data_IF_409288897906
#
_entry.id   IF_409288897906
#
_cell.length_a   1.000
_cell.length_b   1.000
_cell.length_c   1.000
_cell.angle_alpha   90.00
_cell.angle_beta   90.00
_cell.angle_gamma   90.00
#
_symmetry.space_group_name_H-M   'P 1'
#
loop_
_entity.id
_entity.type
_entity.pdbx_description
1 polymer ?
#
# COMPACT_ATOMS: atom_id res chain seq x y z
N UNK A 1 20.78 -16.87 -0.10
CA UNK A 1 19.74 -15.64 -0.08
C UNK A 1 19.94 -14.38 -0.83
N UNK A 2 21.02 -13.67 -0.15
CA UNK A 2 21.34 -12.31 -1.25
C UNK A 2 21.64 -12.70 -2.79
N UNK A 3 22.81 -13.86 -3.04
CA UNK A 3 23.20 -13.61 -4.32
C UNK A 3 21.93 -14.54 -5.31
N UNK A 4 20.95 -15.10 -4.88
CA UNK A 4 19.50 -15.65 -5.63
C UNK A 4 18.84 -14.08 -5.67
N UNK A 5 18.28 -13.45 -4.65
CA UNK A 5 18.02 -11.82 -4.63
C UNK A 5 18.65 -11.19 -6.20
N UNK A 6 20.03 -10.77 -5.92
CA UNK A 6 20.93 -10.16 -6.94
C UNK A 6 20.59 -10.74 -8.23
N UNK A 7 20.46 -12.10 -8.63
CA UNK A 7 20.41 -12.77 -9.79
C UNK A 7 19.04 -12.42 -10.28
N UNK A 8 18.37 -12.62 -9.44
CA UNK A 8 16.85 -12.26 -10.05
C UNK A 8 16.38 -10.87 -10.40
N UNK A 9 17.51 -10.00 -9.37
CA UNK A 9 17.42 -8.59 -10.06
C UNK A 9 17.57 -8.42 -11.46
N UNK A 10 18.62 -8.80 -12.00
CA UNK A 10 19.13 -8.63 -13.09
C UNK A 10 17.91 -9.14 -14.14
N UNK A 11 16.57 -9.54 -13.93
CA UNK A 11 15.36 -9.39 -14.87
C UNK A 11 15.13 -8.69 -15.21
N UNK A 12 14.74 -8.19 -16.52
CA UNK A 12 14.04 -6.96 -16.78
C UNK A 12 12.72 -6.77 -16.60
N UNK A 13 12.34 -8.34 -16.79
CA UNK A 13 10.52 -8.55 -16.75
C UNK A 13 10.24 -8.37 -14.85
N UNK A 14 10.80 -9.07 -14.14
CA UNK A 14 11.06 -8.87 -12.42
C UNK A 14 11.24 -7.04 -11.72
N UNK A 15 12.03 -6.37 -12.69
CA UNK A 15 11.97 -5.38 -12.71
C UNK A 15 10.72 -4.58 -12.80
N UNK A 16 10.54 -4.61 -13.67
CA UNK A 16 9.08 -4.27 -14.44
C UNK A 16 7.73 -4.81 -13.43
N UNK A 17 8.15 -6.09 -12.79
CA UNK A 17 6.66 -6.63 -11.83
C UNK A 17 6.80 -5.87 -10.74
N UNK A 18 7.74 -5.38 -10.29
CA UNK A 18 8.13 -4.66 -8.71
C UNK A 18 8.17 -3.46 -8.73
N UNK A 19 8.49 -2.63 -9.98
CA UNK A 19 8.45 -1.20 -10.64
C UNK A 19 6.34 -1.27 -9.93
N UNK A 20 5.78 -1.79 -10.94
CA UNK A 20 4.59 -1.88 -11.52
C UNK A 20 3.42 -2.33 -10.13
N UNK A 21 4.31 -3.24 -8.78
CA UNK A 21 3.58 -3.96 -8.16
C UNK A 21 3.79 -2.52 -7.14
N UNK A 22 4.43 -2.04 -7.08
CA UNK A 22 4.48 -0.39 -6.04
C UNK A 22 3.49 0.44 -6.60
N UNK A 23 3.35 0.91 -7.53
CA UNK A 23 2.61 1.59 -8.05
C UNK A 23 1.38 0.97 -8.25
N UNK A 24 0.72 -0.23 -8.16
CA UNK A 24 -0.37 -0.81 -8.15
C UNK A 24 -1.08 -1.28 -6.63
N UNK A 25 0.12 -1.61 -5.68
CA UNK A 25 -0.06 -1.25 -4.32
C UNK A 25 -0.51 0.13 -3.50
N UNK A 26 0.49 1.16 -4.06
CA UNK A 26 0.58 2.55 -3.91
C UNK A 26 -1.18 3.36 -4.27
N UNK A 27 -0.85 2.92 -5.68
CA UNK A 27 -2.15 3.56 -6.27
C UNK A 27 -3.62 3.07 -5.21
N UNK A 28 -3.55 1.96 -4.81
CA UNK A 28 -4.69 1.46 -4.15
C UNK A 28 -5.12 1.95 -2.84
N UNK A 29 -4.19 2.39 -1.74
CA UNK A 29 -4.31 2.95 -0.67
C UNK A 29 -4.28 4.74 -0.90
N UNK A 30 -4.05 5.49 -2.05
CA UNK A 30 -4.25 6.60 -2.15
C UNK A 30 -5.64 6.45 -2.62
N UNK A 31 -5.92 5.46 -3.77
CA UNK A 31 -7.32 5.68 -3.95
C UNK A 31 -8.38 5.59 -2.98
N UNK A 32 -8.13 4.47 -1.67
CA UNK A 32 -8.87 4.70 -0.41
C UNK A 32 -8.66 5.13 0.20
N UNK A 33 -7.58 6.14 -0.07
CA UNK A 33 -7.31 7.40 1.90
C UNK A 33 -8.27 8.61 1.35
N UNK A 34 -8.64 8.98 -0.23
CA UNK A 34 -9.34 10.05 -0.26
C UNK A 34 -10.75 10.41 -0.05
N UNK A 35 -11.45 9.58 0.01
CA UNK A 35 -12.57 9.51 1.00
C UNK A 35 -12.77 9.45 2.40
N UNK A 36 -11.78 8.80 2.74
CA UNK A 36 -11.71 8.63 4.20
C UNK A 36 -11.25 10.41 4.86
N UNK A 37 -10.26 10.69 4.15
CA UNK A 37 -9.92 12.22 4.18
C UNK A 37 -11.47 13.11 3.82
N UNK A 38 -11.89 13.27 3.28
CA UNK A 38 -13.11 13.81 2.94
C UNK A 38 -14.62 13.10 3.78
N UNK A 39 -14.28 12.66 4.72
CA UNK A 39 -15.33 12.17 5.93
C UNK A 39 -16.43 11.88 5.38
N UNK A 40 -16.24 10.94 4.06
CA UNK A 40 -17.62 9.84 3.42
C UNK A 40 -17.38 8.61 4.14
N UNK A 41 -18.44 8.28 4.14
CA UNK A 41 -18.65 6.77 4.13
C UNK A 41 -18.08 5.74 3.58
N UNK A 42 -17.89 4.22 3.89
CA UNK A 42 -17.17 3.25 2.95
C UNK A 42 -18.01 2.54 1.97
N UNK A 43 -19.67 2.89 2.35
CA UNK A 43 -20.83 2.29 1.98
C UNK A 43 -21.59 3.37 1.76
N UNK A 44 -22.22 3.86 0.72
CA UNK A 44 -22.88 4.63 0.49
C UNK A 44 -24.44 4.64 1.42
N UNK A 45 -24.71 3.66 1.50
CA UNK A 45 -25.62 3.35 2.63
C UNK A 45 -25.40 3.41 3.98
N UNK A 46 -26.00 3.69 5.10
CA UNK A 46 -26.00 3.91 6.71
C UNK A 46 -25.66 2.21 7.01
N UNK A 47 -24.58 1.64 7.74
CA UNK A 47 -24.68 0.74 8.36
C UNK A 47 -25.34 0.70 9.80
N UNK A 48 -25.49 1.53 10.55
CA UNK A 48 -25.47 2.09 11.39
C UNK A 48 -26.62 1.26 12.87
N UNK A 49 -28.03 0.26 11.85
CA UNK A 49 -28.60 -0.87 12.13
C UNK A 49 -28.10 -2.09 11.71
N UNK A 50 -27.04 -2.19 10.72
CA UNK A 50 -26.57 -3.45 10.45
C UNK A 50 -25.63 -4.66 12.12
N UNK A 51 -25.65 -5.57 12.19
CA UNK A 51 -25.27 -6.26 13.01
C UNK A 51 -24.11 -5.79 13.72
N UNK A 52 -24.26 -5.71 14.76
CA UNK A 52 -22.84 -5.70 15.43
C UNK A 52 -21.33 -5.86 15.03
N UNK A 53 -21.90 -7.62 15.34
CA UNK A 53 -20.56 -8.40 14.95
C UNK A 53 -20.79 -8.10 12.96
N UNK A 54 -21.07 -7.40 12.25
CA UNK A 54 -20.72 -7.18 10.94
C UNK A 54 -19.52 -6.31 10.47
N UNK A 55 -18.75 -6.36 9.21
CA UNK A 55 -18.01 -5.72 9.17
C UNK A 55 -18.17 -4.13 8.22
N UNK A 56 -19.81 -3.94 7.67
CA UNK A 56 -20.57 -2.89 7.68
C UNK A 56 -20.51 -2.23 9.08
N UNK A 57 -21.09 -2.73 10.12
CA UNK A 57 -21.26 -1.63 11.15
C UNK A 57 -19.77 -1.37 11.84
N UNK A 58 -19.42 -2.31 11.41
CA UNK A 58 -17.66 -1.65 12.39
C UNK A 58 -16.75 -0.74 10.95
N UNK A 59 -17.18 -0.43 10.46
CA UNK A 59 -17.03 0.52 9.12
C UNK A 59 -17.55 1.68 9.54
N UNK A 60 -19.11 1.43 9.83
CA UNK A 60 -20.10 2.70 10.28
C UNK A 60 -19.40 3.32 11.71
N UNK A 61 -19.18 2.90 12.15
CA UNK A 61 -18.35 3.21 13.55
C UNK A 61 -17.57 4.12 13.70
N UNK A 62 -16.40 3.41 12.64
CA UNK A 62 -15.32 3.98 12.49
C UNK A 62 -15.30 5.19 11.53
N UNK A 63 -16.23 5.04 11.10
CA UNK A 63 -16.71 6.52 10.15
C UNK A 63 -16.71 7.50 11.20
N UNK A 64 -17.90 6.84 11.91
CA UNK A 64 -18.60 8.19 13.14
C UNK A 64 -17.92 8.98 14.10
N UNK A 65 -16.21 8.01 14.07
CA UNK A 65 -15.09 8.68 14.70
C UNK A 65 -14.55 9.25 13.97
N UNK A 66 -14.50 10.74 13.49
CA UNK A 66 -14.20 11.52 12.33
C UNK A 66 -13.04 11.63 12.37
N UNK A 67 -11.86 11.88 13.68
CA UNK A 67 -10.74 12.04 13.86
C UNK A 67 -9.87 10.32 13.30
N UNK A 68 -10.07 9.24 13.69
CA UNK A 68 -9.68 8.38 13.48
C UNK A 68 -9.67 8.01 12.02
N UNK A 69 -11.10 8.25 11.89
CA UNK A 69 -11.06 7.93 10.17
C UNK A 69 -9.96 8.43 8.92
N UNK A 70 -9.99 10.06 9.61
CA UNK A 70 -9.31 10.95 8.85
C UNK A 70 -7.86 10.57 9.09
N UNK A 71 -7.40 9.85 9.80
CA UNK A 71 -5.84 9.65 10.58
C UNK A 71 -5.66 8.06 9.59
N UNK A 72 -6.24 7.23 9.52
CA UNK A 72 -6.40 6.05 8.74
C UNK A 72 -6.09 6.99 7.05
N UNK A 73 -7.33 7.30 6.32
CA UNK A 73 -7.06 8.26 5.44
C UNK A 73 -5.41 9.24 5.40
N UNK A 74 -5.19 9.86 5.88
CA UNK A 74 -3.70 10.40 6.01
C UNK A 74 -2.50 9.26 6.00
N UNK A 75 -2.53 8.44 6.67
CA UNK A 75 -1.72 7.08 7.10
C UNK A 75 -1.73 6.69 5.31
N UNK A 76 -2.64 6.46 4.90
CA UNK A 76 -2.75 5.71 3.69
C UNK A 76 -1.99 6.44 2.39
N UNK A 77 -2.89 7.76 2.27
CA UNK A 77 -1.99 8.61 1.48
C UNK A 77 -0.82 8.32 1.39
N UNK A 78 -0.15 8.80 2.60
CA UNK A 78 1.53 9.03 2.61
C UNK A 78 1.81 7.93 2.20
N UNK A 79 1.70 6.93 2.93
CA UNK A 79 1.99 5.21 2.53
C UNK A 79 1.75 5.04 1.03
N UNK A 80 0.98 5.42 0.34
CA UNK A 80 0.39 5.32 -1.02
C UNK A 80 1.53 6.16 -1.93
N UNK A 81 1.92 7.33 -1.20
CA UNK A 81 2.61 8.76 -2.05
C UNK A 81 4.49 7.79 -2.01
N UNK A 82 4.98 7.28 -0.75
CA UNK A 82 6.02 6.70 -0.42
C UNK A 82 6.11 5.74 -1.85
N UNK A 83 5.85 4.26 -1.48
CA UNK A 83 5.48 3.82 -2.43
C UNK A 83 5.70 3.91 -3.74
N UNK A 84 4.72 4.98 -4.00
CA UNK A 84 5.04 5.40 -5.41
C UNK A 84 5.82 6.38 -6.05
N UNK A 85 6.79 6.98 -5.01
CA UNK A 85 8.01 7.79 -5.45
C UNK A 85 9.17 6.78 -6.10
N UNK A 86 8.89 5.62 -5.80
CA UNK A 86 9.96 4.64 -6.42
C UNK A 86 11.34 5.33 -5.02
N UNK A 87 11.98 6.10 -4.96
CA UNK A 87 12.60 6.98 -3.90
C UNK A 87 12.69 6.26 -2.33
N UNK A 88 11.37 6.48 -2.22
CA UNK A 88 11.08 6.29 -0.48
C UNK A 88 10.07 4.63 -0.53
N UNK A 89 10.38 4.16 -1.79
CA UNK A 89 9.32 2.41 -1.90
C UNK A 89 9.87 1.62 -0.78
N UNK A 90 11.34 1.43 -0.57
CA UNK A 90 11.25 0.82 0.39
C UNK A 90 10.43 0.54 1.82
N UNK A 91 10.38 2.28 2.42
CA UNK A 91 9.62 2.87 3.82
C UNK A 91 8.57 2.48 3.63
N UNK A 92 8.16 2.98 2.11
CA UNK A 92 6.72 2.75 1.99
C UNK A 92 6.35 1.08 2.25
N UNK A 93 7.23 0.49 1.96
CA UNK A 93 6.43 -1.00 1.62
C UNK A 93 6.85 -1.38 3.02
N UNK A 94 7.43 -1.16 3.97
CA UNK A 94 7.97 -1.27 5.59
C UNK A 94 6.45 -0.62 6.18
N UNK A 95 6.31 0.73 5.59
CA UNK A 95 4.66 1.55 6.42
C UNK A 95 3.77 0.38 6.18
N UNK A 96 3.82 -0.22 4.86
CA UNK A 96 2.28 -0.48 4.29
C UNK A 96 2.23 -2.07 4.94
N UNK A 97 3.25 -2.78 5.74
CA UNK A 97 2.53 -3.84 6.14
C UNK A 97 2.39 -4.17 7.23
N UNK A 98 2.13 -2.90 7.77
CA UNK A 98 1.31 -3.06 9.39
C UNK A 98 -0.06 -2.74 9.00
N UNK A 99 -0.39 -1.92 8.31
CA UNK A 99 -1.33 -0.74 7.71
C UNK A 99 -2.27 -2.26 6.85
N UNK A 100 -1.45 -3.43 6.06
CA UNK A 100 -2.42 -4.40 5.28
C UNK A 100 -2.77 -5.36 6.36
N UNK A 101 -2.19 -5.85 7.11
CA UNK A 101 -2.08 -7.01 8.10
C UNK A 101 -2.95 -6.29 9.32
N UNK A 102 -3.49 -5.20 8.91
CA UNK A 102 -4.80 -4.88 10.03
C UNK A 102 -5.28 -4.95 9.47
N UNK A 103 -5.61 -4.84 8.16
CA UNK A 103 -6.47 -4.51 7.20
C UNK A 103 -7.16 -6.33 6.78
N UNK A 104 -6.17 -6.88 7.00
CA UNK A 104 -6.44 -8.82 6.41
C UNK A 104 -6.48 -9.69 7.40
N UNK A 105 -6.21 -8.77 8.90
CA UNK A 105 -7.20 -9.32 10.38
C UNK A 105 -8.60 -9.27 10.35
N UNK A 106 -9.16 -7.88 10.12
CA UNK A 106 -10.24 -7.25 9.91
C UNK A 106 -10.96 -8.13 9.35
N UNK A 107 -10.26 -8.47 8.00
CA UNK A 107 -11.55 -9.64 6.59
C UNK A 107 -11.72 -10.90 7.13
N UNK A 108 -10.59 -11.60 8.10
CA UNK A 108 -10.74 -12.62 8.43
C UNK A 108 -11.69 -12.73 9.49
N UNK A 109 -11.49 -11.73 10.36
CA UNK A 109 -12.52 -11.79 11.49
C UNK A 109 -13.92 -11.17 11.15
N UNK A 110 -14.37 -10.73 10.33
CA UNK A 110 -15.69 -10.90 9.76
C UNK A 110 -15.77 -11.58 8.64
N UNK A 111 -15.26 -12.89 8.30
CA UNK A 111 -15.53 -13.56 7.38
C UNK A 111 -15.94 -12.87 6.01
N UNK A 112 -15.25 -12.17 5.80
CA UNK A 112 -15.51 -11.12 3.69
C UNK A 112 -14.83 -11.55 3.20
N UNK A 113 -15.78 -12.33 1.89
CA UNK A 113 -14.60 -13.18 0.75
C UNK A 113 -13.97 -12.27 0.20
N UNK A 114 -14.45 -11.07 -0.25
CA UNK A 114 -14.50 -10.73 -1.40
C UNK A 114 -13.23 -9.39 -1.05
N UNK A 115 -13.20 -9.40 0.19
CA UNK A 115 -12.08 -7.89 0.76
C UNK A 115 -10.94 -8.88 1.45
N UNK A 116 -11.49 -10.37 1.88
CA UNK A 116 -10.03 -11.30 2.33
C UNK A 116 -8.91 -11.67 1.21
N UNK A 117 -9.67 -11.95 0.14
CA UNK A 117 -8.83 -11.90 -1.49
C UNK A 117 -7.64 -11.30 -1.73
N UNK A 118 -8.59 -10.38 -1.82
CA UNK A 118 -7.69 -8.81 -2.31
C UNK A 118 -6.45 -8.21 -1.09
N UNK A 119 -7.29 -8.17 0.26
CA UNK A 119 -6.30 -7.69 1.30
C UNK A 119 -5.13 -8.74 1.06
N UNK A 120 -5.56 -10.28 1.28
CA UNK A 120 -4.60 -10.71 1.27
C UNK A 120 -3.54 -11.23 0.15
N UNK A 121 -3.91 -10.80 -1.50
CA UNK A 121 -3.25 -10.53 -2.31
C UNK A 121 -1.98 -9.16 -2.13
N UNK A 122 -2.80 -8.18 -1.47
CA UNK A 122 -1.68 -6.81 -1.25
C UNK A 122 -1.22 -7.28 -0.14
N UNK A 123 -1.02 -8.38 0.62
CA UNK A 123 -0.15 -8.49 1.58
C UNK A 123 0.82 -9.25 1.50
N UNK A 124 0.51 -10.40 0.78
CA UNK A 124 1.60 -10.88 0.22
C UNK A 124 2.47 -10.31 -0.93
N UNK A 125 1.81 -9.63 -1.84
CA UNK A 125 2.27 -8.46 -2.79
C UNK A 125 3.53 -7.47 -2.00
N UNK A 126 3.36 -7.05 -0.68
CA UNK A 126 4.14 -6.45 0.05
C UNK A 126 5.36 -6.82 0.89
N UNK A 127 4.61 -8.32 1.43
CA UNK A 127 6.25 -9.24 1.60
C UNK A 127 7.02 -9.86 0.45
N UNK A 128 6.50 -9.69 -1.28
CA UNK A 128 7.36 -9.65 -1.86
C UNK A 128 8.03 -8.84 -2.05
N UNK A 129 8.10 -6.94 -1.78
CA UNK A 129 8.14 -6.31 -2.21
C UNK A 129 9.25 -5.80 -1.10
N UNK A 130 9.10 -6.79 0.48
CA UNK A 130 10.54 -6.55 1.47
C UNK A 130 11.51 -7.28 1.28
N UNK A 131 11.08 -8.78 0.53
CA UNK A 131 11.78 -9.11 0.40
C UNK A 131 12.77 -8.75 -1.08
N UNK A 132 12.20 -8.53 -1.70
CA UNK A 132 13.14 -7.71 -2.74
C UNK A 132 14.03 -7.06 -2.36
N UNK A 133 13.86 -5.84 -1.53
CA UNK A 133 14.29 -4.88 -1.09
C UNK A 133 15.57 -5.23 0.13
N UNK A 134 15.24 -7.00 0.93
CA UNK A 134 16.28 -7.22 1.99
C UNK A 134 17.16 -6.57 2.05
N UNK A 135 18.59 -6.08 0.78
CA UNK A 135 19.35 -6.17 1.41
C UNK A 135 19.61 -4.50 1.90
N UNK A 136 18.70 -3.83 1.72
CA UNK A 136 18.25 -2.59 2.29
C UNK A 136 17.45 -2.50 4.37
N UNK A 137 17.04 -3.59 3.84
CA UNK A 137 16.60 -3.94 5.32
C UNK A 137 17.19 -4.76 6.18
N UNK A 138 18.26 -5.10 5.74
CA UNK A 138 18.98 -5.76 6.67
C UNK A 138 19.95 -5.24 7.70
N UNK A 139 19.96 -4.18 7.51
CA UNK A 139 20.72 -2.95 7.77
C UNK A 139 19.76 -2.21 9.80
N UNK A 140 18.11 -2.35 8.94
CA UNK A 140 17.40 -1.92 10.50
C UNK A 140 17.27 -3.60 11.32
N UNK A 141 17.04 -4.63 10.37
CA UNK A 141 16.75 -6.00 11.04
C UNK A 141 17.93 -6.34 11.92
N UNK A 142 19.08 -6.78 10.84
CA UNK A 142 20.13 -7.00 12.12
C UNK A 142 21.01 -6.42 12.81
N UNK A 143 21.73 -6.63 14.10
CA UNK A 143 22.79 -5.88 14.99
C UNK A 143 23.97 -5.54 14.11
N UNK A 144 24.63 -6.60 13.26
CA UNK A 144 25.73 -6.40 12.79
C UNK A 144 25.06 -6.47 11.41
N UNK A 145 25.42 -6.08 10.45
CA UNK A 145 25.28 -6.33 9.21
C UNK A 145 25.95 -5.96 7.75
N UNK A 146 26.86 -6.82 7.71
CA UNK A 146 27.84 -7.42 6.86
C UNK A 146 27.50 -5.98 5.83
N UNK A 147 28.51 -5.64 5.02
CA UNK A 147 28.70 -4.58 4.24
C UNK A 147 27.48 -4.68 3.35
N UNK A 148 27.15 -3.05 3.04
CA UNK A 148 25.91 -2.63 1.94
C UNK A 148 26.63 -2.71 0.70
N UNK A 149 26.17 -3.95 0.20
CA UNK A 149 26.17 -4.55 -1.61
C UNK A 149 24.93 -3.60 -2.30
N UNK A 150 25.13 -2.57 -2.91
CA UNK A 150 23.94 -2.43 -4.06
C UNK A 150 24.01 -2.69 -4.95
N UNK A 151 23.09 -4.08 -5.16
CA UNK A 151 23.13 -4.86 -6.01
C UNK A 151 21.09 -4.17 -6.84
N UNK A 152 20.98 -2.97 -6.57
CA UNK A 152 20.00 -2.00 -7.08
C UNK A 152 19.82 -2.03 -8.76
N UNK A 153 19.42 -2.82 -10.18
CA UNK A 153 19.83 -2.54 -11.02
C UNK A 153 19.38 -0.99 -11.66
N UNK A 154 20.78 -0.99 -12.25
CA UNK A 154 20.76 0.66 -12.95
C UNK A 154 19.29 1.12 -14.05
N UNK A 155 18.29 -0.42 -14.48
CA UNK A 155 17.32 0.37 -14.92
C UNK A 155 16.50 0.76 -13.91
N UNK A 156 16.53 0.13 -12.81
CA UNK A 156 15.08 0.58 -12.01
C UNK A 156 15.65 1.98 -11.15
N UNK A 157 16.97 2.44 -11.40
CA UNK A 157 17.54 3.59 -10.54
C UNK A 157 16.94 4.93 -11.64
N UNK A 158 16.27 4.55 -12.83
CA UNK A 158 16.37 6.04 -14.01
C UNK A 158 14.97 6.41 -13.00
N UNK A 159 15.16 8.11 -12.86
CA UNK A 159 14.26 9.04 -12.45
C UNK A 159 13.05 9.34 -13.11
N UNK A 160 13.11 8.66 -14.36
CA UNK A 160 11.65 8.43 -15.03
C UNK A 160 10.95 7.56 -13.99
N UNK A 161 11.32 6.57 -13.39
CA UNK A 161 10.29 5.99 -12.46
C UNK A 161 9.32 6.79 -11.52
N UNK A 162 10.53 7.80 -10.67
CA UNK A 162 9.80 8.56 -9.85
C UNK A 162 8.75 9.47 -10.71
N UNK A 163 9.04 10.31 -11.57
CA UNK A 163 8.06 10.97 -12.44
C UNK A 163 6.94 10.29 -12.34
N UNK A 164 6.40 8.87 -13.47
CA UNK A 164 6.04 8.70 -13.34
C UNK A 164 5.18 8.14 -12.24
N UNK A 165 5.51 7.68 -11.13
CA UNK A 165 5.09 7.72 -10.45
C UNK A 165 4.37 8.56 -9.60
N UNK A 166 4.86 9.58 -9.37
CA UNK A 166 4.32 11.24 -9.22
C UNK A 166 2.87 11.58 -10.02
N UNK A 167 2.77 11.30 -11.26
CA UNK A 167 2.16 11.51 -12.01
C UNK A 167 0.91 10.51 -12.42
N UNK A 168 1.42 9.38 -11.93
CA UNK A 168 0.64 8.67 -11.85
C UNK A 168 -0.73 8.82 -10.37
N UNK A 169 0.47 8.71 -9.26
CA UNK A 169 -0.31 9.67 -7.73
C UNK A 169 -1.18 10.72 -7.85
N UNK A 170 -0.72 11.96 -9.06
CA UNK A 170 -2.18 12.66 -8.96
C UNK A 170 -2.84 12.83 -10.32
N UNK A 171 -2.98 11.99 -10.82
CA UNK A 171 -3.89 11.13 -11.51
C UNK A 171 -4.89 10.54 -10.56
N UNK A 172 -4.59 9.29 -10.30
CA UNK A 172 -5.72 8.51 -9.17
C UNK A 172 -6.14 9.62 -7.98
N UNK A 173 -5.38 10.86 -7.43
CA UNK A 173 -6.18 12.28 -6.65
C UNK A 173 -7.79 12.53 -7.39
N UNK A 174 -6.66 13.28 -8.73
CA UNK A 174 -7.17 13.63 -10.06
C UNK A 174 -9.29 12.89 -10.01
N UNK A 175 -8.98 11.63 -10.65
CA UNK A 175 -9.84 10.32 -10.91
C UNK A 175 -11.08 10.13 -9.64
N UNK A 176 -10.07 10.28 -8.34
CA UNK A 176 -11.05 10.06 -7.59
C UNK A 176 -12.01 11.03 -6.73
N UNK A 177 -11.20 12.46 -7.19
CA UNK A 177 -12.07 13.83 -6.59
C UNK A 177 -13.16 13.76 -7.71
N UNK A 178 -12.74 13.59 -9.14
CA UNK A 178 -14.07 13.55 -9.97
C UNK A 178 -15.17 12.58 -9.91
N UNK A 179 -15.24 11.38 -9.11
CA UNK A 179 -15.94 10.59 -9.33
C UNK A 179 -16.91 10.95 -7.83
N UNK A 180 -16.29 11.51 -7.04
CA UNK A 180 -16.69 12.07 -5.86
C UNK A 180 -17.28 13.05 -5.67
N UNK A 181 -17.22 14.15 -6.70
CA UNK A 181 -18.01 15.03 -7.10
C UNK A 181 -19.31 14.69 -7.72
N UNK A 182 -19.35 13.72 -8.65
CA UNK A 182 -20.59 13.08 -8.94
C UNK A 182 -21.84 12.47 -8.24
N UNK A 183 -21.58 12.16 -6.86
CA UNK A 183 -22.18 11.53 -6.17
C UNK A 183 -22.92 12.75 -5.26
#
# INVERSE_FOLDING_TARGET
>A
MERLISRLKQSLVLQLFTISLRYLLGAAFVFASIFKIQGIRFTPESAANAPINSLEHFFETMYQTPYYWSFIGWAQLIVGALLMSQTFSTAGAVAFLPLILNIFVITISFNSPNILLITFLMMCGNVYLLLWDWNRLKFIALPDPKNYVDDTPMFSKHKIWTFLGIFWFLIVIFLRKVVLTNH
#
